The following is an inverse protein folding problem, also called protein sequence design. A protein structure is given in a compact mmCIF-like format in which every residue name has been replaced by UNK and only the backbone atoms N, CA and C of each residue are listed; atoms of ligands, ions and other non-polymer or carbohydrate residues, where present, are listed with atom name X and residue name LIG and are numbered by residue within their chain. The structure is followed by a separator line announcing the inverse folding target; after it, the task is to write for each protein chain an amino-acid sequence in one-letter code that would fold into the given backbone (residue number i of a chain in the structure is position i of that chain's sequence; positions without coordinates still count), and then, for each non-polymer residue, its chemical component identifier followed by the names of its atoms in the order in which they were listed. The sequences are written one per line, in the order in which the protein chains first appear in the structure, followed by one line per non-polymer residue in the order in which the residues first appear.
data_IF_534313177415
#
_entry.id   IF_534313177415
#
_cell.length_a   1.000
_cell.length_b   1.000
_cell.length_c   1.000
_cell.angle_alpha   90.00
_cell.angle_beta   90.00
_cell.angle_gamma   90.00
#
_symmetry.space_group_name_H-M   'P 1'
#
loop_
_entity.id
_entity.type
_entity.pdbx_description
1 polymer ?
#
# COMPACT_ATOMS: atom_id res chain seq x y z
N UNK A 1 16.83 -9.96 5.91
CA UNK A 1 16.31 -10.18 4.75
C UNK A 1 16.77 -9.35 3.57
N UNK A 2 17.23 -7.74 3.93
CA UNK A 2 17.90 -7.49 3.18
C UNK A 2 19.30 -7.70 2.33
N UNK A 3 20.43 -8.49 3.33
CA UNK A 3 21.55 -9.09 2.87
C UNK A 3 20.88 -10.35 2.43
N UNK A 4 20.09 -11.26 2.82
CA UNK A 4 19.65 -12.21 2.07
C UNK A 4 19.21 -12.16 0.87
N UNK A 5 18.70 -11.09 0.67
CA UNK A 5 17.77 -11.00 -0.85
C UNK A 5 18.86 -10.87 -1.60
N UNK A 6 20.13 -10.37 -1.94
CA UNK A 6 21.30 -9.84 -2.79
C UNK A 6 21.74 -11.37 -2.91
N UNK A 7 21.78 -12.52 -2.29
CA UNK A 7 22.13 -13.63 -2.30
C UNK A 7 21.03 -14.52 -3.10
N UNK A 8 19.81 -14.70 -2.56
CA UNK A 8 18.83 -15.37 -3.34
C UNK A 8 17.89 -14.51 -3.90
N UNK A 9 17.67 -13.61 -4.43
CA UNK A 9 17.65 -12.98 -5.71
C UNK A 9 18.32 -13.34 -6.75
N UNK A 10 17.74 -14.35 -7.94
CA UNK A 10 18.21 -14.77 -9.36
C UNK A 10 17.50 -13.65 -10.08
N UNK A 11 18.33 -13.56 -10.88
CA UNK A 11 17.51 -12.76 -12.74
C UNK A 11 16.85 -14.65 -13.46
N UNK A 12 15.68 -14.16 -14.25
CA UNK A 12 15.12 -15.41 -14.63
C UNK A 12 16.15 -16.26 -15.37
N UNK A 13 17.35 -15.47 -16.21
CA UNK A 13 18.08 -16.29 -16.92
C UNK A 13 19.05 -17.17 -16.25
N UNK A 14 19.19 -16.70 -14.98
CA UNK A 14 20.34 -17.24 -13.85
C UNK A 14 19.46 -18.16 -13.18
N UNK A 15 18.40 -18.41 -12.93
CA UNK A 15 17.23 -19.34 -12.44
C UNK A 15 16.76 -20.56 -13.55
N UNK A 16 16.80 -20.11 -14.95
CA UNK A 16 16.94 -21.31 -16.39
C UNK A 16 18.03 -21.67 -16.07
N UNK A 17 19.58 -21.10 -16.28
CA UNK A 17 20.20 -22.13 -15.86
C UNK A 17 20.90 -22.80 -15.00
N UNK A 18 19.76 -22.63 -13.66
CA UNK A 18 20.26 -23.19 -12.50
C UNK A 18 19.45 -24.00 -12.75
N UNK A 19 18.57 -24.45 -12.85
CA UNK A 19 17.10 -25.39 -13.46
C UNK A 19 17.92 -26.11 -14.90
N UNK A 20 17.89 -26.00 -16.05
CA UNK A 20 19.04 -26.63 -17.04
C UNK A 20 19.90 -27.87 -16.46
N UNK A 21 21.14 -27.17 -15.42
CA UNK A 21 22.09 -27.58 -14.71
C UNK A 21 21.87 -28.69 -13.76
N UNK A 22 20.64 -28.32 -13.32
CA UNK A 22 20.10 -29.66 -12.24
C UNK A 22 19.32 -30.39 -12.86
N UNK A 23 18.36 -30.35 -14.19
CA UNK A 23 17.80 -31.70 -15.07
C UNK A 23 19.19 -32.50 -15.65
N UNK A 24 20.48 -31.58 -16.00
CA UNK A 24 21.37 -32.18 -16.62
C UNK A 24 21.98 -33.02 -15.76
N UNK A 25 22.13 -32.50 -14.41
CA UNK A 25 22.95 -33.60 -13.24
C UNK A 25 22.07 -35.05 -12.70
N UNK A 26 20.84 -34.26 -12.84
CA UNK A 26 20.05 -35.43 -12.76
C UNK A 26 20.26 -36.42 -13.80
N UNK A 27 19.93 -36.06 -15.50
CA UNK A 27 19.87 -37.09 -16.22
C UNK A 27 21.28 -37.88 -16.56
N UNK A 28 22.41 -37.30 -15.70
CA UNK A 28 24.06 -37.96 -15.71
C UNK A 28 24.37 -38.91 -14.93
N UNK A 29 22.73 -38.83 -13.56
CA UNK A 29 22.76 -39.90 -12.38
C UNK A 29 22.68 -41.05 -12.51
N UNK A 30 23.48 -41.71 -12.81
CA UNK A 30 22.88 -43.50 -12.90
C UNK A 30 21.48 -43.96 -11.83
N UNK A 31 22.20 -43.83 -10.46
CA UNK A 31 21.52 -44.26 -9.73
C UNK A 31 19.84 -43.40 -9.19
N UNK A 32 20.15 -42.26 -10.02
CA UNK A 32 18.49 -41.92 -10.11
C UNK A 32 18.12 -42.15 -11.90
N UNK A 33 18.04 -42.45 -12.75
CA UNK A 33 17.95 -42.89 -13.72
C UNK A 33 17.17 -44.29 -13.27
N UNK A 34 17.92 -45.35 -12.98
CA UNK A 34 17.34 -46.60 -12.31
C UNK A 34 16.72 -46.48 -11.51
N UNK A 35 16.42 -45.52 -10.51
CA UNK A 35 15.10 -44.95 -9.95
C UNK A 35 14.05 -45.05 -10.99
N UNK A 36 14.43 -44.33 -11.79
CA UNK A 36 12.87 -43.44 -12.50
C UNK A 36 12.97 -44.89 -13.60
N UNK A 37 13.35 -45.51 -13.87
CA UNK A 37 13.10 -46.94 -14.96
C UNK A 37 12.61 -47.85 -14.22
N UNK A 38 12.67 -47.95 -12.64
CA UNK A 38 12.04 -48.97 -12.12
C UNK A 38 10.26 -48.61 -12.32
N UNK A 39 10.43 -47.25 -11.56
CA UNK A 39 8.99 -46.61 -12.38
C UNK A 39 8.31 -46.52 -13.39
N UNK A 40 9.22 -47.06 -14.74
CA UNK A 40 8.66 -46.75 -15.95
C UNK A 40 8.93 -44.64 -16.11
N UNK A 41 9.30 -44.26 -15.25
CA UNK A 41 9.32 -43.19 -15.47
C UNK A 41 10.76 -41.93 -15.98
N UNK A 42 10.68 -41.20 -16.71
CA UNK A 42 11.54 -39.79 -17.02
C UNK A 42 11.48 -38.60 -17.38
N UNK A 43 12.48 -37.58 -16.74
CA UNK A 43 12.22 -36.17 -17.12
C UNK A 43 12.47 -35.64 -18.79
N UNK A 44 11.73 -34.84 -19.14
CA UNK A 44 12.25 -33.80 -19.90
C UNK A 44 14.15 -33.33 -19.59
N UNK A 45 14.69 -33.57 -20.73
CA UNK A 45 15.57 -32.63 -20.84
C UNK A 45 15.56 -30.82 -21.36
N UNK A 46 14.74 -30.85 -21.49
CA UNK A 46 14.30 -29.10 -21.94
C UNK A 46 13.10 -28.66 -20.69
N UNK A 47 13.28 -27.45 -20.69
CA UNK A 47 11.90 -26.81 -19.83
C UNK A 47 11.00 -26.87 -20.31
N UNK A 48 9.68 -26.63 -19.91
CA UNK A 48 8.35 -26.86 -20.71
C UNK A 48 7.86 -25.84 -21.43
N UNK A 49 7.53 -25.57 -22.48
CA UNK A 49 7.41 -24.68 -23.61
C UNK A 49 5.59 -24.09 -23.37
N UNK A 50 5.55 -22.89 -23.25
CA UNK A 50 3.97 -22.24 -22.46
C UNK A 50 4.07 -21.19 -23.93
N UNK A 51 2.76 -21.01 -24.16
CA UNK A 51 2.52 -20.26 -25.31
C UNK A 51 1.33 -19.30 -24.33
N UNK A 52 2.00 -18.21 -23.45
CA UNK A 52 0.62 -17.15 -23.21
C UNK A 52 0.41 -16.02 -24.26
N UNK A 53 -0.47 -15.34 -23.59
CA UNK A 53 -1.41 -14.16 -23.76
C UNK A 53 -0.22 -12.65 -22.92
N UNK A 54 -0.16 -11.91 -23.94
CA UNK A 54 0.11 -10.32 -23.47
C UNK A 54 -1.29 -10.04 -23.48
N UNK A 55 -2.06 -9.13 -22.45
CA UNK A 55 -3.15 -8.63 -22.75
C UNK A 55 -2.94 -7.11 -22.38
N UNK A 56 -4.11 -6.35 -23.28
CA UNK A 56 -3.93 -4.68 -23.60
C UNK A 56 -3.62 -4.18 -22.35
N UNK A 57 -2.74 -2.80 -22.45
CA UNK A 57 -2.84 -1.81 -21.38
C UNK A 57 -4.18 -1.54 -21.03
N UNK A 58 -4.79 -1.23 -19.46
CA UNK A 58 -5.84 -0.54 -19.26
C UNK A 58 -5.56 0.99 -19.20
N UNK A 59 -6.64 2.08 -19.84
CA UNK A 59 -6.43 3.29 -19.67
C UNK A 59 -6.73 3.42 -18.21
N UNK A 60 -5.81 4.51 -18.35
CA UNK A 60 -6.15 5.34 -16.70
C UNK A 60 -6.98 6.45 -16.49
N UNK A 61 -7.93 6.72 -16.10
CA UNK A 61 -8.63 7.60 -16.16
C UNK A 61 -8.05 8.41 -14.61
N UNK A 62 -7.84 10.35 -15.11
CA UNK A 62 -7.53 10.99 -13.90
C UNK A 62 -8.46 12.62 -14.14
N UNK A 63 -9.15 12.94 -13.58
CA UNK A 63 -10.30 13.97 -13.46
C UNK A 63 -10.85 14.13 -14.59
N UNK A 64 -10.96 15.17 -16.00
CA UNK A 64 -11.29 14.61 -17.51
C UNK A 64 -10.30 14.33 -18.39
N UNK A 65 -9.33 13.40 -17.73
CA UNK A 65 -8.61 13.11 -18.92
C UNK A 65 -8.23 11.52 -18.85
N UNK A 66 -7.87 10.79 -19.99
CA UNK A 66 -7.70 9.57 -20.45
C UNK A 66 -6.58 9.43 -20.72
N UNK A 67 -5.68 8.54 -20.43
CA UNK A 67 -4.40 8.21 -21.00
C UNK A 67 -3.93 6.94 -20.91
N UNK A 68 -2.65 6.30 -21.75
CA UNK A 68 -2.08 4.89 -21.60
C UNK A 68 -1.17 5.22 -21.10
N UNK A 69 0.01 4.42 -20.91
CA UNK A 69 1.15 3.70 -20.03
C UNK A 69 1.61 2.68 -21.12
N UNK A 70 3.02 2.22 -21.07
CA UNK A 70 3.85 1.32 -21.82
C UNK A 70 3.44 -0.12 -20.36
N UNK A 71 3.03 -1.32 -20.76
CA UNK A 71 2.71 -1.87 -20.67
C UNK A 71 3.89 -2.73 -19.82
N UNK A 72 4.62 -2.87 -20.54
CA UNK A 72 6.16 -3.28 -19.97
C UNK A 72 6.66 -2.62 -18.60
N UNK A 73 6.68 -1.43 -18.68
CA UNK A 73 6.89 -0.76 -17.54
C UNK A 73 6.15 -0.51 -16.36
N UNK A 74 4.55 -0.79 -16.53
CA UNK A 74 3.58 -0.73 -15.74
C UNK A 74 3.71 0.33 -14.87
N UNK A 75 4.39 1.41 -15.21
CA UNK A 75 4.55 2.87 -14.05
C UNK A 75 3.81 4.18 -15.23
N UNK A 76 2.98 4.65 -14.45
CA UNK A 76 2.20 6.10 -15.06
C UNK A 76 2.38 7.07 -14.02
N UNK A 77 3.74 6.80 -13.68
CA UNK A 77 4.12 8.20 -12.25
C UNK A 77 4.71 9.62 -13.63
N UNK A 78 4.35 9.73 -14.71
CA UNK A 78 5.34 10.78 -15.44
C UNK A 78 4.08 11.75 -15.74
N UNK A 79 3.38 10.16 -15.97
CA UNK A 79 1.70 11.01 -17.17
C UNK A 79 0.36 11.18 -15.91
N UNK A 80 0.58 11.11 -14.78
CA UNK A 80 -0.17 11.76 -13.52
C UNK A 80 0.59 13.03 -13.33
N UNK A 81 1.37 13.53 -14.00
CA UNK A 81 2.04 14.86 -12.98
C UNK A 81 1.01 15.91 -14.11
N UNK A 82 0.54 17.21 -13.08
CA UNK A 82 0.21 18.14 -13.40
C UNK A 82 -0.76 17.87 -13.79
N UNK A 83 -1.88 16.68 -13.64
CA UNK A 83 -3.46 16.28 -13.86
C UNK A 83 -4.26 16.30 -12.28
N UNK A 84 -5.41 17.13 -12.45
CA UNK A 84 -6.17 16.91 -11.39
C UNK A 84 -6.97 15.50 -11.02
N UNK A 85 -6.98 15.23 -9.29
CA UNK A 85 -7.17 13.85 -9.57
C UNK A 85 -8.90 13.56 -9.72
N UNK A 86 -9.05 12.16 -9.58
CA UNK A 86 -10.95 12.11 -10.12
C UNK A 86 -11.67 12.76 -8.95
N UNK A 87 -11.51 12.43 -7.90
CA UNK A 87 -11.98 13.12 -6.74
C UNK A 87 -11.52 13.99 -5.46
N UNK A 88 -10.73 14.55 -5.33
CA UNK A 88 -10.25 15.52 -4.59
C UNK A 88 -10.81 16.08 -3.19
N UNK A 89 -10.07 15.73 -1.90
CA UNK A 89 -11.02 16.28 -0.95
C UNK A 89 -10.46 17.40 -0.03
N UNK A 90 -11.06 18.41 -0.04
CA UNK A 90 -10.37 19.60 0.15
C UNK A 90 -10.14 19.39 1.96
N UNK A 91 -8.91 19.82 2.60
CA UNK A 91 -8.69 19.83 3.60
C UNK A 91 -8.63 21.48 4.30
N UNK A 92 -9.37 21.31 5.13
CA UNK A 92 -9.50 22.96 6.08
C UNK A 92 -9.43 22.56 7.13
N UNK A 93 -9.43 21.87 7.82
CA UNK A 93 -9.19 21.51 9.63
C UNK A 93 -8.23 20.98 9.37
N UNK A 94 -6.68 20.55 9.73
CA UNK A 94 -6.24 19.28 9.19
C UNK A 94 -4.64 19.85 10.51
N UNK A 95 -3.82 18.95 10.97
CA UNK A 95 -2.92 19.23 11.83
C UNK A 95 -1.30 18.90 11.31
N UNK A 96 -0.22 19.80 11.40
CA UNK A 96 1.08 18.83 10.86
C UNK A 96 1.91 18.83 12.59
N UNK A 97 1.82 17.63 13.07
CA UNK A 97 2.57 17.34 14.23
C UNK A 97 3.96 17.20 13.58
N UNK A 98 5.41 18.37 14.32
CA UNK A 98 6.37 17.99 14.05
C UNK A 98 6.97 17.90 15.79
N UNK A 99 8.50 17.36 15.81
CA UNK A 99 9.13 17.58 16.64
C UNK A 99 9.97 19.03 17.01
N UNK A 100 10.50 20.09 17.55
CA UNK A 100 11.18 21.11 17.69
C UNK A 100 12.63 21.24 16.66
N UNK A 101 12.97 20.23 16.64
CA UNK A 101 14.57 20.04 15.52
C UNK A 101 13.70 19.52 14.30
N UNK A 102 12.53 19.60 13.93
CA UNK A 102 12.26 19.55 12.47
C UNK A 102 11.34 20.59 12.11
N UNK A 103 11.45 21.32 12.69
CA UNK A 103 10.12 22.96 12.54
C UNK A 103 10.82 23.05 11.24
N UNK A 104 12.26 22.82 10.36
CA UNK A 104 12.25 23.57 9.01
C UNK A 104 11.96 22.54 8.36
N UNK A 105 11.80 21.02 8.64
CA UNK A 105 11.66 20.18 7.99
C UNK A 105 10.25 20.24 7.20
N UNK A 106 9.25 20.33 8.38
CA UNK A 106 7.34 20.93 8.31
C UNK A 106 7.51 21.59 7.46
N UNK A 107 8.21 22.95 7.46
CA UNK A 107 7.58 24.02 6.88
C UNK A 107 8.21 23.95 5.50
N UNK A 108 9.33 23.33 5.05
CA UNK A 108 9.58 22.59 4.04
C UNK A 108 8.78 22.12 3.34
N UNK A 109 8.01 20.57 3.87
CA UNK A 109 7.01 20.10 3.14
C UNK A 109 5.98 20.86 2.97
N UNK A 110 5.26 21.77 4.20
CA UNK A 110 3.77 22.00 3.97
C UNK A 110 4.13 23.30 2.72
N UNK A 111 5.14 24.21 2.40
CA UNK A 111 5.82 25.02 1.32
C UNK A 111 5.41 23.91 -0.08
N UNK A 112 6.05 22.79 0.00
CA UNK A 112 5.82 21.38 -1.14
C UNK A 112 4.87 21.20 -1.16
N UNK A 113 4.18 20.82 -0.51
CA UNK A 113 2.38 19.94 -0.44
C UNK A 113 1.55 21.40 -1.08
N UNK A 114 1.73 22.52 -0.86
CA UNK A 114 1.11 23.67 -1.59
C UNK A 114 1.50 23.67 -3.09
N UNK A 115 2.51 23.24 -3.45
CA UNK A 115 3.11 23.67 -4.90
C UNK A 115 2.82 22.27 -5.40
N UNK A 116 1.94 21.34 -5.13
CA UNK A 116 1.65 19.78 -5.87
C UNK A 116 0.75 20.18 -6.79
N UNK A 117 0.72 19.91 -8.05
CA UNK A 117 -0.57 19.90 -8.80
C UNK A 117 -1.35 19.20 -8.36
N UNK A 118 -1.87 18.22 -7.64
CA UNK A 118 -2.87 17.32 -7.68
C UNK A 118 -4.14 18.11 -7.71
N UNK A 119 -4.75 19.44 -7.58
CA UNK A 119 -5.66 19.67 -7.47
C UNK A 119 -6.60 19.56 -6.08
N UNK A 120 -5.66 19.10 -4.97
CA UNK A 120 -6.04 19.44 -3.29
C UNK A 120 -6.12 20.66 -2.72
N UNK A 121 -7.14 21.41 -2.27
CA UNK A 121 -7.53 22.28 -1.95
C UNK A 121 -6.85 22.11 -0.28
N UNK A 122 -5.54 22.78 0.14
CA UNK A 122 -5.30 22.45 1.73
C UNK A 122 -5.03 24.21 2.23
N UNK A 123 -5.78 24.10 3.24
CA UNK A 123 -6.01 24.97 4.44
C UNK A 123 -4.22 25.08 5.07
N UNK A 124 -4.21 26.43 5.83
CA UNK A 124 -2.95 25.84 6.61
C UNK A 124 -3.39 25.58 7.79
N UNK A 125 -2.54 23.90 8.21
CA UNK A 125 -3.15 23.43 8.94
C UNK A 125 -2.42 24.07 10.69
N UNK A 126 -3.14 23.73 11.58
CA UNK A 126 -2.67 23.76 12.80
C UNK A 126 -1.05 23.05 12.90
N UNK A 127 -0.07 23.97 13.36
CA UNK A 127 1.09 23.36 13.71
C UNK A 127 0.98 22.82 15.29
N UNK A 128 1.48 21.57 15.53
CA UNK A 128 1.56 20.76 17.04
C UNK A 128 2.95 20.20 16.86
N UNK A 129 3.33 21.22 17.87
CA UNK A 129 5.43 20.88 18.44
C UNK A 129 4.78 19.83 19.75
N UNK A 130 5.84 18.56 19.22
CA UNK A 130 5.73 17.91 20.61
C UNK A 130 7.43 17.38 21.09
N UNK A 131 7.74 17.26 21.85
CA UNK A 131 9.08 16.51 22.43
C UNK A 131 9.13 15.08 21.93
N UNK A 132 10.18 14.66 21.68
CA UNK A 132 10.38 13.62 20.73
C UNK A 132 10.45 11.76 21.63
N UNK A 133 9.35 12.41 22.74
CA UNK A 133 8.73 11.01 23.38
C UNK A 133 7.38 10.16 23.28
N UNK A 134 7.25 8.89 23.33
CA UNK A 134 5.77 8.28 22.37
C UNK A 134 4.72 9.34 23.69
N UNK A 135 5.06 9.60 24.92
CA UNK A 135 4.09 9.61 25.90
C UNK A 135 2.75 11.26 25.97
N UNK A 136 4.65 11.74 25.22
CA UNK A 136 4.66 13.14 24.84
C UNK A 136 3.88 13.65 23.67
N UNK A 137 3.99 12.51 22.71
CA UNK A 137 3.68 12.49 21.56
C UNK A 137 1.91 12.28 21.49
N UNK A 138 1.39 11.19 22.23
CA UNK A 138 0.43 10.55 22.69
C UNK A 138 -0.74 11.64 23.53
N UNK A 139 -0.06 12.69 24.45
CA UNK A 139 -0.63 14.04 25.27
C UNK A 139 -0.67 14.92 24.03
N UNK A 140 -0.11 15.24 23.23
CA UNK A 140 -0.12 16.41 22.46
C UNK A 140 -1.34 15.97 21.36
N UNK A 141 -1.42 14.89 21.07
CA UNK A 141 -2.83 14.10 20.28
C UNK A 141 -3.63 14.29 20.79
N UNK A 142 -3.96 14.00 22.13
CA UNK A 142 -5.08 13.86 23.18
C UNK A 142 -5.32 15.11 23.39
N UNK A 143 -4.51 16.06 23.32
CA UNK A 143 -5.13 17.47 23.50
C UNK A 143 -5.83 18.26 22.48
N UNK A 144 -5.07 18.52 21.11
CA UNK A 144 -5.54 18.83 20.11
C UNK A 144 -6.04 18.23 19.03
N UNK A 145 -6.58 17.01 18.97
CA UNK A 145 -7.25 16.24 17.79
C UNK A 145 -8.27 16.43 18.86
N UNK A 146 -9.49 17.31 18.24
CA UNK A 146 -11.44 17.34 18.36
C UNK A 146 -11.97 16.68 16.98
N UNK A 147 -13.28 16.74 17.44
CA UNK A 147 -14.15 16.10 16.60
C UNK A 147 -13.91 16.84 14.83
N UNK A 148 -12.90 18.51 14.95
CA UNK A 148 -13.29 19.35 14.32
C UNK A 148 -12.07 19.08 13.28
N UNK A 149 -11.07 17.82 13.70
CA UNK A 149 -9.66 18.06 12.77
C UNK A 149 -10.29 17.11 11.63
N UNK A 150 -9.84 16.90 10.75
CA UNK A 150 -10.31 15.76 9.42
C UNK A 150 -9.16 15.28 9.28
N UNK A 151 -8.09 15.41 9.83
CA UNK A 151 -6.79 14.94 9.46
C UNK A 151 -5.58 15.20 10.25
N UNK A 152 -4.21 14.25 10.51
CA UNK A 152 -3.39 14.61 11.34
C UNK A 152 -1.79 14.12 10.69
N UNK A 153 -0.96 14.59 10.31
CA UNK A 153 0.16 14.55 9.73
C UNK A 153 1.31 14.36 10.51
N UNK A 154 2.07 13.36 10.60
CA UNK A 154 3.12 13.13 11.92
C UNK A 154 4.17 12.92 11.24
N UNK A 155 5.33 13.66 11.55
CA UNK A 155 6.69 13.88 11.38
C UNK A 155 7.15 13.28 12.37
N UNK A 156 7.70 11.68 12.28
CA UNK A 156 8.20 11.35 13.62
C UNK A 156 9.88 11.11 13.13
N UNK A 157 10.57 11.42 13.95
CA UNK A 157 11.99 11.93 13.99
C UNK A 157 12.50 10.64 13.26
N UNK A 158 12.38 9.30 13.67
CA UNK A 158 13.07 8.10 13.33
C UNK A 158 11.87 7.35 12.44
N UNK A 159 12.43 6.18 12.19
CA UNK A 159 11.45 4.45 11.92
C UNK A 159 11.32 3.91 13.12
N UNK A 160 10.84 4.56 13.83
CA UNK A 160 10.72 3.98 15.43
C UNK A 160 9.30 3.07 15.68
N UNK A 161 8.66 1.88 15.47
CA UNK A 161 7.32 0.72 15.42
C UNK A 161 6.80 1.49 16.56
N UNK A 162 7.61 1.60 18.44
CA UNK A 162 6.55 2.33 18.93
C UNK A 162 5.89 3.72 19.06
N UNK A 163 6.41 4.41 18.17
CA UNK A 163 5.58 5.82 18.28
C UNK A 163 4.41 6.00 17.17
N UNK A 164 5.22 5.09 15.81
CA UNK A 164 4.07 4.94 14.71
C UNK A 164 2.93 3.95 15.62
N UNK A 165 3.10 2.78 15.91
CA UNK A 165 1.75 2.00 17.15
C UNK A 165 1.26 2.86 17.63
N UNK A 166 1.58 3.88 18.67
CA UNK A 166 0.89 4.48 19.91
C UNK A 166 0.20 5.56 18.86
N UNK A 167 0.40 6.40 17.89
CA UNK A 167 -0.07 7.32 16.81
C UNK A 167 -1.24 6.57 16.10
N UNK A 168 -1.23 5.66 15.75
CA UNK A 168 -2.44 4.42 14.99
C UNK A 168 -3.16 3.93 15.97
N UNK A 169 -3.02 3.67 17.43
CA UNK A 169 -3.78 3.01 18.03
C UNK A 169 -4.58 4.18 18.75
N UNK A 170 -4.03 5.28 18.80
CA UNK A 170 -4.97 6.11 19.30
C UNK A 170 -5.91 6.82 18.77
N UNK A 171 -5.48 7.16 17.45
CA UNK A 171 -6.20 7.93 16.08
C UNK A 171 -7.33 6.72 15.56
N UNK A 172 -6.84 5.38 15.46
CA UNK A 172 -8.01 4.33 14.72
C UNK A 172 -9.01 4.22 15.79
N UNK A 173 -8.53 4.20 17.29
CA UNK A 173 -9.36 3.26 18.07
C UNK A 173 -9.75 4.25 19.49
N UNK A 174 -9.58 5.26 19.94
CA UNK A 174 -9.56 6.34 20.86
C UNK A 174 -10.41 7.68 20.26
N UNK A 175 -9.84 7.74 18.95
CA UNK A 175 -10.23 9.14 18.23
C UNK A 175 -9.98 8.98 17.10
N UNK A 176 -11.07 8.27 16.46
CA UNK A 176 -11.36 7.87 14.99
C UNK A 176 -10.85 9.05 14.16
N UNK A 177 -9.32 9.68 13.51
CA UNK A 177 -9.20 10.75 12.81
C UNK A 177 -8.37 9.95 11.52
N UNK A 178 -8.80 10.51 10.32
CA UNK A 178 -7.49 9.69 9.56
C UNK A 178 -5.93 10.52 9.90
N UNK A 179 -4.79 9.84 9.58
CA UNK A 179 -3.43 10.40 9.94
C UNK A 179 -2.55 9.60 8.91
N UNK A 180 -1.43 10.21 8.76
CA UNK A 180 -0.24 10.10 7.90
C UNK A 180 0.88 10.48 8.98
N UNK A 181 1.72 9.43 8.64
CA UNK A 181 2.60 9.21 9.64
C UNK A 181 4.05 9.51 8.21
N UNK A 182 4.73 10.37 8.34
CA UNK A 182 6.53 10.14 7.70
C UNK A 182 7.64 10.77 8.56
N UNK A 183 8.66 10.35 7.95
CA UNK A 183 10.30 9.89 8.68
C UNK A 183 10.17 11.45 8.84
N UNK A 184 11.25 12.26 9.22
CA UNK A 184 12.04 13.09 8.97
C UNK A 184 13.35 12.91 7.80
N UNK A 185 14.07 11.83 8.26
CA UNK A 185 15.32 11.62 6.99
C UNK A 185 14.37 11.35 5.53
N UNK A 186 13.14 11.14 5.46
CA UNK A 186 12.75 11.07 4.23
C UNK A 186 12.42 12.42 3.39
N UNK A 187 11.88 13.30 4.27
CA UNK A 187 11.67 14.69 3.94
C UNK A 187 13.25 15.43 3.08
N UNK A 188 13.80 15.18 4.13
CA UNK A 188 15.72 15.84 4.30
C UNK A 188 16.26 16.22 2.92
N UNK A 189 15.47 15.03 1.72
CA UNK A 189 16.15 15.16 0.47
C UNK A 189 15.55 16.50 -0.47
N UNK A 190 16.03 17.41 -0.49
CA UNK A 190 15.13 18.49 -1.42
C UNK A 190 15.14 17.78 -2.71
N UNK A 191 15.96 16.87 -3.49
CA UNK A 191 16.19 16.85 -4.99
C UNK A 191 14.64 16.27 -5.27
N UNK A 192 13.95 15.34 -3.96
CA UNK A 192 13.18 14.35 -4.06
C UNK A 192 12.18 14.95 -3.62
N UNK A 193 12.31 15.98 -2.60
CA UNK A 193 10.84 16.18 -1.94
C UNK A 193 9.47 16.45 -2.62
N UNK A 194 9.70 16.75 -4.06
CA UNK A 194 8.41 17.24 -4.76
C UNK A 194 7.82 15.68 -5.02
N UNK A 195 8.18 14.55 -5.12
CA UNK A 195 7.54 13.63 -5.84
C UNK A 195 7.29 12.71 -3.97
N UNK A 196 7.99 13.28 -3.12
CA UNK A 196 7.64 12.37 -1.95
C UNK A 196 6.56 13.22 -1.26
N UNK A 197 6.16 14.73 -1.51
CA UNK A 197 4.87 15.77 -1.16
C UNK A 197 4.03 15.14 -2.42
N UNK A 198 4.49 14.96 -3.14
CA UNK A 198 3.04 14.30 -4.40
C UNK A 198 2.59 12.80 -3.99
N UNK A 199 3.22 12.04 -3.39
CA UNK A 199 2.91 10.82 -2.73
C UNK A 199 2.12 10.85 -1.50
N UNK A 200 2.72 11.77 -0.94
CA UNK A 200 1.83 11.88 0.28
C UNK A 200 0.69 12.70 0.15
N UNK A 201 0.50 13.98 -0.44
CA UNK A 201 -1.23 14.23 -0.99
C UNK A 201 -2.06 13.07 -1.41
N UNK A 202 -1.63 12.39 -2.44
CA UNK A 202 -2.10 11.23 -2.58
C UNK A 202 -2.74 10.42 -1.66
N UNK A 203 -2.20 9.72 -0.54
CA UNK A 203 -1.97 9.46 0.16
C UNK A 203 -3.01 10.03 1.27
N UNK A 204 -2.82 10.93 1.45
CA UNK A 204 -4.28 12.13 2.21
C UNK A 204 -4.90 11.89 1.23
N UNK A 205 -4.89 12.13 -0.09
CA UNK A 205 -6.91 11.96 -0.93
C UNK A 205 -7.48 11.12 -0.42
N UNK A 206 -6.68 10.11 -0.58
CA UNK A 206 -7.53 8.85 -0.49
C UNK A 206 -7.57 8.40 1.05
N UNK A 207 -6.61 8.62 2.09
CA UNK A 207 -7.47 8.41 3.14
C UNK A 207 -8.56 9.44 3.92
N UNK A 208 -8.97 10.77 3.12
CA UNK A 208 -10.27 11.32 3.09
C UNK A 208 -11.01 10.96 2.21
N UNK A 209 -11.13 9.33 1.87
CA UNK A 209 -11.64 8.88 0.78
C UNK A 209 -11.92 9.61 -0.74
N UNK A 210 -10.65 10.06 -1.09
CA UNK A 210 -11.10 11.25 -2.60
C UNK A 210 -10.17 9.67 -3.53
N UNK A 211 -10.19 9.66 -4.51
CA UNK A 211 -9.85 9.09 -5.76
C UNK A 211 -8.68 9.66 -6.60
N UNK A 212 -7.72 9.50 -6.59
CA UNK A 212 -6.50 9.46 -7.34
C UNK A 212 -6.61 9.27 -8.52
N UNK A 213 -6.98 8.14 -9.31
CA UNK A 213 -7.81 8.23 -10.65
C UNK A 213 -8.62 6.40 -10.39
N UNK A 214 -9.04 6.41 -11.84
CA UNK A 214 -9.66 5.09 -11.80
C UNK A 214 -9.51 4.33 -13.17
N UNK A 215 -9.90 3.27 -13.20
CA UNK A 215 -9.78 2.75 -14.98
C UNK A 215 -11.43 2.06 -14.92
N UNK A 216 -11.73 1.69 -16.30
CA UNK A 216 -12.79 1.60 -17.02
C UNK A 216 -13.09 -0.04 -16.61
N UNK A 217 -14.44 -0.28 -15.82
CA UNK A 217 -14.79 -1.65 -15.81
C UNK A 217 -16.26 -2.13 -16.17
N UNK A 218 -15.95 -2.39 -17.36
CA UNK A 218 -17.52 -2.46 -17.78
C UNK A 218 -18.73 -3.39 -17.46
N UNK A 219 -18.49 -3.74 -16.33
CA UNK A 219 -19.47 -4.56 -15.30
C UNK A 219 -20.60 -3.58 -15.02
N UNK A 220 -22.04 -3.98 -14.98
CA UNK A 220 -22.67 -2.75 -13.91
C UNK A 220 -22.67 -3.92 -12.23
N UNK A 221 -22.82 -3.09 -11.33
CA UNK A 221 -23.53 -3.53 -10.09
C UNK A 221 -22.21 -4.50 -9.40
N UNK A 222 -21.01 -4.45 -9.42
CA UNK A 222 -19.95 -5.30 -9.20
C UNK A 222 -19.60 -5.06 -7.86
N UNK A 223 -18.98 -6.01 -6.49
CA UNK A 223 -18.54 -5.82 -5.62
C UNK A 223 -17.12 -6.63 -5.74
N UNK A 224 -16.51 -5.80 -5.32
CA UNK A 224 -14.88 -6.11 -5.52
C UNK A 224 -14.50 -6.87 -4.13
N UNK A 225 -14.41 -7.89 -3.43
CA UNK A 225 -13.90 -8.36 -2.21
C UNK A 225 -12.71 -8.54 -2.00
N UNK A 226 -11.71 -7.95 -1.40
CA UNK A 226 -10.16 -8.51 -1.36
C UNK A 226 -9.67 -8.90 0.37
N UNK A 227 -9.78 -10.24 0.14
CA UNK A 227 -9.40 -10.71 1.38
C UNK A 227 -8.24 -10.15 1.95
N UNK A 228 -8.03 -9.51 2.64
CA UNK A 228 -6.13 -9.44 3.14
C UNK A 228 -5.62 -10.31 4.14
N UNK A 229 -4.40 -11.27 3.96
CA UNK A 229 -3.76 -12.39 4.86
C UNK A 229 -3.98 -11.92 6.26
N UNK A 230 -4.69 -13.50 7.01
CA UNK A 230 -4.45 -13.51 8.17
C UNK A 230 -2.66 -13.45 8.69
N UNK A 231 -2.21 -12.32 8.92
CA UNK A 231 -0.99 -11.82 9.32
C UNK A 231 -0.83 -12.57 10.29
N UNK A 232 -0.42 -13.75 10.75
CA UNK A 232 0.35 -14.29 12.07
C UNK A 232 1.12 -13.51 12.76
N UNK A 233 -0.05 -12.47 13.95
CA UNK A 233 1.07 -11.80 14.96
C UNK A 233 2.06 -12.57 15.31
N UNK A 234 2.97 -11.94 15.09
CA UNK A 234 4.69 -12.55 15.99
C UNK A 234 4.40 -11.90 17.65
N UNK A 235 3.51 -12.88 18.67
CA UNK A 235 3.74 -12.58 19.39
C UNK A 235 2.72 -12.96 20.59
N UNK A 236 3.19 -13.93 21.30
CA UNK A 236 2.37 -14.94 22.67
C UNK A 236 1.17 -15.06 22.43
N UNK A 237 1.03 -16.81 22.70
CA UNK A 237 -0.11 -17.21 22.55
C UNK A 237 -1.05 -17.17 24.24
N UNK A 238 -1.81 -16.23 24.13
CA UNK A 238 -2.70 -15.98 24.89
C UNK A 238 -3.76 -16.79 24.77
N UNK A 239 -4.25 -18.10 25.17
CA UNK A 239 -4.94 -19.37 24.38
C UNK A 239 -6.57 -18.39 25.02
N UNK A 240 -6.57 -17.07 25.59
CA UNK A 240 -7.81 -16.70 26.12
C UNK A 240 -8.84 -16.11 24.99
N UNK A 241 -7.99 -15.19 23.94
CA UNK A 241 -8.63 -14.59 23.01
C UNK A 241 -8.58 -15.20 21.41
N UNK A 242 -9.83 -15.48 20.79
CA UNK A 242 -10.49 -16.19 19.54
C UNK A 242 -10.48 -15.76 18.33
N UNK A 243 -9.20 -15.67 17.54
CA UNK A 243 -9.46 -15.16 15.98
C UNK A 243 -9.85 -15.24 14.96
N UNK A 244 -11.46 -14.87 15.34
CA UNK A 244 -12.13 -15.30 13.73
C UNK A 244 -11.30 -14.72 12.68
N UNK A 245 -11.53 -15.38 11.68
CA UNK A 245 -11.01 -15.22 10.14
C UNK A 245 -11.92 -14.21 9.88
N UNK A 246 -11.46 -12.66 9.57
CA UNK A 246 -12.41 -11.43 9.30
C UNK A 246 -13.26 -12.26 8.45
N UNK A 247 -12.67 -13.25 7.19
CA UNK A 247 -13.35 -13.03 5.81
C UNK A 247 -14.93 -13.51 6.00
N UNK A 248 -15.73 -14.28 7.09
CA UNK A 248 -16.80 -14.71 7.45
C UNK A 248 -18.18 -13.41 7.66
N UNK A 249 -17.45 -12.14 8.99
CA UNK A 249 -18.34 -11.52 9.49
C UNK A 249 -17.87 -10.32 8.47
N UNK A 250 -17.22 -10.10 7.71
CA UNK A 250 -16.85 -8.72 6.84
C UNK A 250 -17.75 -8.58 5.39
N UNK A 251 -18.58 -10.39 5.20
CA UNK A 251 -19.41 -10.22 4.00
C UNK A 251 -20.62 -9.51 4.17
N UNK A 252 -21.54 -10.35 5.18
CA UNK A 252 -22.28 -9.61 5.62
C UNK A 252 -22.80 -7.71 5.98
N UNK A 253 -21.39 -7.34 6.43
CA UNK A 253 -21.30 -5.63 6.40
C UNK A 253 -21.12 -5.03 5.09
N UNK A 254 -20.48 -5.61 4.53
CA UNK A 254 -19.87 -5.22 3.10
C UNK A 254 -20.87 -4.83 2.04
N UNK A 255 -21.94 -5.85 2.22
CA UNK A 255 -22.78 -6.22 1.21
C UNK A 255 -24.03 -4.97 2.06
N UNK A 256 -24.19 -5.17 3.58
CA UNK A 256 -24.28 -3.81 4.15
C UNK A 256 -24.12 -2.56 3.61
N UNK A 257 -22.95 -2.28 3.50
CA UNK A 257 -22.17 -1.14 2.96
C UNK A 257 -22.41 -0.54 1.80
N UNK A 258 -22.55 -1.64 0.88
CA UNK A 258 -22.55 -2.10 -0.88
C UNK A 258 -24.19 -1.36 -0.64
N UNK A 259 -24.84 -1.71 -0.34
CA UNK A 259 -26.14 -1.91 -0.15
C UNK A 259 -26.36 -0.27 0.13
N UNK A 260 -25.76 0.33 1.49
CA UNK A 260 -26.00 2.23 2.09
C UNK A 260 -26.04 3.19 0.87
N UNK A 261 -24.69 2.22 -0.48
CA UNK A 261 -24.43 3.54 -1.24
C UNK A 261 -24.67 3.17 -2.39
N UNK A 262 -25.67 2.34 -2.88
CA UNK A 262 -25.79 1.64 -4.22
C UNK A 262 -27.40 1.33 -4.16
N UNK A 263 -28.26 1.51 -3.35
CA UNK A 263 -29.64 1.51 -2.82
C UNK A 263 -29.89 0.09 -3.00
N UNK A 264 -29.11 -0.70 -3.48
CA UNK A 264 -29.12 -2.24 -4.04
C UNK A 264 -28.07 -3.40 -4.05
N UNK A 265 -28.73 -4.60 -3.90
CA UNK A 265 -27.49 -5.50 -4.04
C UNK A 265 -26.39 -5.75 -4.87
N UNK A 266 -25.58 -5.91 -4.68
CA UNK A 266 -24.60 -6.40 -5.90
C UNK A 266 -25.24 -7.68 -6.80
N UNK A 267 -24.99 -7.95 -8.27
CA UNK A 267 -25.10 -8.64 -9.20
C UNK A 267 -23.96 -9.70 -9.19
N UNK A 268 -22.98 -9.03 -8.91
CA UNK A 268 -22.03 -9.93 -9.29
C UNK A 268 -21.12 -9.60 -8.24
N UNK A 269 -20.60 -10.65 -7.38
CA UNK A 269 -19.29 -10.64 -6.10
C UNK A 269 -17.89 -11.31 -6.68
N UNK A 270 -16.88 -10.64 -6.84
CA UNK A 270 -15.55 -11.18 -6.80
C UNK A 270 -14.81 -10.85 -5.54
N UNK A 271 -14.48 -12.43 -5.64
CA UNK A 271 -13.57 -12.38 -4.02
C UNK A 271 -12.39 -12.37 -4.57
N UNK A 272 -11.51 -11.85 -3.85
CA UNK A 272 -9.87 -12.13 -4.58
C UNK A 272 -9.59 -12.61 -3.18
N UNK A 273 -9.00 -13.34 -2.99
CA UNK A 273 -7.87 -14.46 -2.27
C UNK A 273 -6.67 -14.59 -1.88
N UNK A 274 -6.12 -13.77 -0.91
CA UNK A 274 -4.62 -13.84 -1.04
C UNK A 274 -4.24 -15.39 -0.43
N UNK A 275 -3.67 -16.30 -0.96
CA UNK A 275 -3.28 -17.37 0.11
C UNK A 275 -1.36 -17.03 0.52
N UNK A 276 -1.10 -16.87 1.65
CA UNK A 276 0.45 -17.50 2.15
C UNK A 276 0.48 -18.45 1.63
N UNK A 277 1.58 -18.82 0.74
CA UNK A 277 2.53 -19.73 0.62
C UNK A 277 3.84 -19.59 1.57
#
# INVERSE_FOLDING_TARGET
MKDLSTHTRLTPEQWENRLNRFINNMSRNASVQTTLSTWGLSFENKLLNLTGRVLPAERILQGARAYEYNPCDADWSKEMRGLPLMTSMPLETWLLSHTRRNAEVAHSLLQTLNKVPVGIHLQRPGMMEYDDRQEALLRALQQRVGQQVQMVVVILSANRKDKYDCVKKYLCVDCPTPSQCVVARTLSRPQTLMTIATKISLQMNCKMEGEPWSVEIPLKHLMMLVSTDTTTVPQERDPSVHWWPASTRACPAALKAYFKYNECLPSRIVVWATACC
#
